data_IF_531186435623
#
_entry.id   IF_531186435623
#
_cell.length_a   1.000
_cell.length_b   1.000
_cell.length_c   1.000
_cell.angle_alpha   90.00
_cell.angle_beta   90.00
_cell.angle_gamma   90.00
#
_symmetry.space_group_name_H-M   'P 1'
#
loop_
_entity.id
_entity.type
_entity.pdbx_description
1 polymer ?
#
# COMPACT_ATOMS: atom_id res chain seq x y z
N UNK A 1 -20.91 -3.37 -14.96
CA UNK A 1 -20.09 -4.02 -13.89
C UNK A 1 -18.70 -4.27 -15.26
N UNK A 2 -17.26 -3.59 -14.67
CA UNK A 2 -16.29 -4.09 -15.33
C UNK A 2 -15.58 -5.21 -15.75
N UNK A 3 -15.27 -5.98 -17.06
CA UNK A 3 -14.99 -7.15 -17.41
C UNK A 3 -13.94 -7.69 -18.18
N UNK A 4 -12.71 -8.39 -18.15
CA UNK A 4 -12.15 -8.73 -18.84
C UNK A 4 -12.36 -9.52 -19.66
N UNK A 5 -12.06 -9.70 -20.57
CA UNK A 5 -12.54 -10.54 -21.53
C UNK A 5 -11.63 -11.90 -21.77
N UNK A 6 -11.90 -12.91 -21.76
CA UNK A 6 -11.11 -14.33 -21.48
C UNK A 6 -9.71 -14.46 -22.59
N UNK A 7 -9.80 -13.66 -22.90
CA UNK A 7 -8.42 -13.41 -24.07
C UNK A 7 -7.55 -12.48 -23.20
N UNK A 8 -8.24 -11.38 -22.56
CA UNK A 8 -7.35 -10.64 -21.60
C UNK A 8 -6.78 -11.19 -20.58
N UNK A 9 -7.49 -12.11 -19.91
CA UNK A 9 -6.94 -13.01 -19.07
C UNK A 9 -5.70 -13.52 -19.51
N UNK A 10 -6.56 -14.69 -20.22
CA UNK A 10 -5.44 -15.71 -20.87
C UNK A 10 -3.72 -15.13 -21.31
N UNK A 11 -4.31 -13.73 -21.75
CA UNK A 11 -2.68 -13.29 -22.28
C UNK A 11 -1.89 -12.51 -20.72
N UNK A 12 -2.92 -11.94 -20.02
CA UNK A 12 -1.80 -11.35 -18.66
C UNK A 12 -1.36 -12.37 -17.68
N UNK A 13 -2.22 -13.72 -17.68
CA UNK A 13 -1.78 -14.57 -17.29
C UNK A 13 0.08 -14.98 -17.73
N UNK A 14 0.18 -14.48 -18.80
CA UNK A 14 1.46 -14.78 -19.40
C UNK A 14 2.25 -13.44 -19.06
N UNK A 15 1.68 -12.31 -18.53
CA UNK A 15 2.69 -11.13 -18.15
C UNK A 15 2.85 -10.67 -16.46
N UNK A 16 2.29 -12.32 -15.59
CA UNK A 16 2.49 -12.42 -14.29
C UNK A 16 3.83 -11.96 -13.56
N UNK A 17 4.73 -12.53 -14.36
CA UNK A 17 6.02 -12.19 -14.13
C UNK A 17 7.03 -10.74 -14.51
N UNK A 18 5.97 -9.95 -15.22
CA UNK A 18 6.43 -9.29 -15.63
C UNK A 18 5.82 -7.79 -14.73
N UNK A 19 4.75 -8.55 -13.80
CA UNK A 19 4.66 -7.64 -12.86
C UNK A 19 5.55 -7.41 -11.69
N UNK A 20 5.98 -5.93 -11.52
CA UNK A 20 7.30 -5.88 -10.73
C UNK A 20 6.91 -5.36 -8.99
N UNK A 21 6.22 -4.95 -9.01
CA UNK A 21 5.55 -4.09 -7.64
C UNK A 21 4.12 -3.83 -7.72
N UNK A 22 3.45 -4.36 -6.36
CA UNK A 22 1.68 -3.31 -6.03
C UNK A 22 1.73 -2.70 -4.83
N UNK A 23 1.53 -1.26 -5.18
CA UNK A 23 1.32 -0.55 -4.17
C UNK A 23 -0.19 -0.60 -4.04
N UNK A 24 -0.99 -0.76 -3.03
CA UNK A 24 -2.06 -0.74 -2.12
C UNK A 24 -2.50 0.21 -1.25
N UNK A 25 -3.53 0.24 -1.43
CA UNK A 25 -4.17 1.09 0.43
C UNK A 25 -5.37 0.64 -0.01
N UNK A 26 -6.20 -0.21 0.80
CA UNK A 26 -7.40 -0.88 0.76
C UNK A 26 -7.91 -1.18 -1.16
N UNK A 27 -9.13 -1.19 -1.28
CA UNK A 27 -9.30 -1.23 -2.70
C UNK A 27 -8.50 -0.83 -3.50
N UNK A 28 -7.82 0.43 -3.74
CA UNK A 28 -6.83 0.87 -4.53
C UNK A 28 -5.44 0.59 -4.66
N UNK A 29 -5.58 0.52 -6.07
CA UNK A 29 -4.27 -0.10 -6.50
C UNK A 29 -3.18 0.63 -7.55
N UNK A 30 -1.82 0.67 -7.38
CA UNK A 30 -0.86 1.11 -8.40
C UNK A 30 -0.24 0.01 -8.48
N UNK A 31 -0.14 -0.54 -10.09
CA UNK A 31 0.88 -1.95 -10.32
C UNK A 31 2.09 -1.47 -11.43
N UNK A 32 3.00 -1.81 -10.46
CA UNK A 32 4.00 -1.43 -11.70
C UNK A 32 4.18 -3.02 -12.67
N UNK A 33 4.18 -2.82 -14.36
CA UNK A 33 4.21 -4.11 -14.92
C UNK A 33 4.92 -3.10 -16.17
N UNK A 34 6.22 -4.06 -16.49
CA UNK A 34 7.15 -4.41 -17.32
C UNK A 34 6.77 -4.63 -18.42
N UNK A 35 5.73 -3.53 -19.44
CA UNK A 35 4.98 -4.15 -21.05
C UNK A 35 6.50 -4.71 -21.46
N UNK A 36 7.72 -4.34 -21.82
CA UNK A 36 8.52 -4.47 -23.05
C UNK A 36 9.77 -4.76 -22.07
N UNK A 37 11.04 -5.64 -22.21
CA UNK A 37 11.86 -5.48 -21.91
C UNK A 37 13.35 -4.61 -22.64
N UNK A 38 12.88 -4.51 -24.19
CA UNK A 38 13.32 -3.97 -24.85
C UNK A 38 13.19 -3.03 -25.97
N UNK A 39 13.15 -2.35 -25.68
CA UNK A 39 13.49 -1.12 -24.93
C UNK A 39 13.10 -1.04 -23.80
N UNK A 40 13.03 -1.15 -22.30
CA UNK A 40 12.11 -0.94 -21.08
C UNK A 40 11.63 -0.20 -21.44
N UNK A 41 10.06 -0.66 -21.51
CA UNK A 41 8.76 0.01 -21.79
C UNK A 41 7.70 -0.44 -19.80
N UNK A 42 7.45 0.50 -19.11
CA UNK A 42 6.66 0.53 -17.66
C UNK A 42 5.62 1.51 -17.96
N UNK A 43 4.49 0.11 -17.69
CA UNK A 43 3.19 1.18 -17.64
C UNK A 43 2.78 0.72 -16.65
N UNK A 44 2.19 1.68 -15.57
CA UNK A 44 1.24 1.73 -14.49
C UNK A 44 -0.03 1.63 -14.17
N UNK A 45 -0.63 0.46 -14.38
CA UNK A 45 -1.36 0.09 -14.26
C UNK A 45 -2.24 0.46 -12.98
N UNK A 46 -3.65 1.06 -12.71
CA UNK A 46 -4.36 1.37 -11.76
C UNK A 46 -5.52 0.72 -11.85
N UNK A 47 -5.42 -0.19 -10.88
CA UNK A 47 -7.26 -0.68 -10.66
C UNK A 47 -8.07 -0.47 -9.07
N UNK A 48 -9.55 -0.36 -8.68
CA UNK A 48 -9.95 -0.28 -7.65
C UNK A 48 -10.49 -1.70 -7.83
N UNK A 49 -11.02 -2.27 -6.52
CA UNK A 49 -11.56 -3.29 -6.41
C UNK A 49 -12.06 -3.14 -5.41
N UNK A 50 -14.08 -3.46 -4.92
CA UNK A 50 -14.23 -3.84 -3.78
C UNK A 50 -13.88 -5.50 -2.97
N UNK A 51 -14.01 -5.39 -2.05
CA UNK A 51 -14.15 -6.70 -1.22
C UNK A 51 -14.34 -7.81 -1.58
N UNK A 52 -15.34 -8.09 -2.96
CA UNK A 52 -16.09 -8.81 -3.69
C UNK A 52 -14.89 -9.30 -4.36
N UNK A 53 -13.83 -8.41 -5.00
CA UNK A 53 -12.98 -8.65 -5.98
C UNK A 53 -13.33 -7.93 -7.32
N UNK A 54 -14.52 -7.18 -7.15
CA UNK A 54 -15.31 -6.58 -7.99
C UNK A 54 -14.75 -5.37 -8.97
N UNK A 55 -14.05 -5.40 -10.48
CA UNK A 55 -13.46 -3.99 -10.60
C UNK A 55 -14.29 -2.80 -10.39
N UNK A 56 -14.15 -1.35 -9.87
CA UNK A 56 -15.27 -0.57 -10.10
C UNK A 56 -14.57 0.04 -10.86
N UNK A 57 -13.47 0.49 -10.91
CA UNK A 57 -12.65 1.47 -12.10
C UNK A 57 -11.38 1.12 -12.31
N UNK A 58 -10.56 1.12 -13.53
CA UNK A 58 -9.52 0.86 -13.77
C UNK A 58 -9.15 1.67 -15.18
N UNK A 59 -7.87 2.06 -15.09
CA UNK A 59 -7.33 3.02 -16.32
C UNK A 59 -5.42 2.14 -16.29
N UNK A 60 -5.13 2.16 -17.37
CA UNK A 60 -3.94 2.18 -18.12
C UNK A 60 -3.67 2.85 -18.76
N UNK A 61 -2.17 3.51 -18.94
CA UNK A 61 -1.28 4.50 -19.95
C UNK A 61 -1.07 4.01 -21.44
N UNK A 62 -1.54 2.39 -21.22
CA UNK A 62 -1.17 2.08 -22.82
C UNK A 62 -2.39 2.23 -23.85
N UNK A 63 -2.30 2.36 -25.18
CA UNK A 63 -2.74 2.93 -25.75
C UNK A 63 -4.08 1.39 -26.33
N UNK A 64 -4.04 0.42 -25.67
CA UNK A 64 -4.64 -0.90 -26.19
C UNK A 64 -6.20 0.27 -24.92
N UNK A 65 -5.80 0.13 -24.01
CA UNK A 65 -6.59 0.46 -22.72
C UNK A 65 -7.47 1.91 -22.86
N UNK A 66 -6.45 3.59 -23.47
CA UNK A 66 -7.51 4.59 -23.90
C UNK A 66 -8.13 4.13 -25.36
N UNK A 67 -8.22 2.70 -26.06
CA UNK A 67 -9.01 2.59 -27.04
C UNK A 67 -10.66 1.78 -26.58
N UNK A 68 -10.15 0.91 -25.70
CA UNK A 68 -11.16 -0.07 -25.24
C UNK A 68 -11.44 -0.23 -23.56
N UNK A 69 -10.91 1.16 -23.02
CA UNK A 69 -11.24 0.51 -21.73
C UNK A 69 -10.74 -1.00 -20.92
N UNK A 70 -9.66 -1.43 -22.17
CA UNK A 70 -9.14 -2.20 -21.03
C UNK A 70 -8.31 -3.08 -22.00
N UNK A 71 -6.80 -3.85 -21.42
CA UNK A 71 -5.62 -4.35 -21.53
C UNK A 71 -4.87 -5.47 -20.97
N UNK A 72 -4.32 -6.29 -21.49
CA UNK A 72 -3.71 -7.32 -21.05
C UNK A 72 -2.65 -7.19 -19.49
N UNK A 73 -2.40 -5.67 -19.21
CA UNK A 73 -1.69 -5.02 -18.38
C UNK A 73 -2.84 -5.55 -17.35
N UNK A 74 -3.61 -4.51 -17.70
CA UNK A 74 -4.81 -4.31 -16.49
C UNK A 74 -5.49 -5.75 -16.03
N UNK A 75 -5.57 -7.00 -16.95
CA UNK A 75 -5.89 -8.60 -16.50
C UNK A 75 -4.77 -8.65 -15.85
N UNK A 76 -3.32 -8.56 -16.32
CA UNK A 76 -1.90 -8.95 -15.07
C UNK A 76 -2.13 -8.79 -13.89
N UNK A 77 -2.44 -7.40 -13.54
CA UNK A 77 -2.68 -6.96 -12.76
C UNK A 77 -3.69 -7.33 -11.38
N UNK A 78 -5.03 -7.36 -11.95
CA UNK A 78 -5.72 -8.20 -11.84
C UNK A 78 -5.76 -9.49 -10.93
N UNK A 79 -5.38 -10.68 -12.12
CA UNK A 79 -4.59 -11.85 -11.56
C UNK A 79 -3.86 -11.97 -10.50
N UNK A 80 -2.45 -10.61 -10.40
CA UNK A 80 -1.49 -10.32 -9.17
C UNK A 80 -2.10 -10.32 -7.98
N UNK A 81 -3.38 -9.57 -8.36
CA UNK A 81 -3.88 -9.11 -6.92
C UNK A 81 -4.91 -9.99 -6.46
N UNK A 82 -5.64 -10.83 -6.80
CA UNK A 82 -6.79 -11.60 -6.94
C UNK A 82 -6.04 -13.35 -6.32
N UNK A 83 -6.45 -13.70 -5.43
CA UNK A 83 -5.84 -15.28 -4.97
C UNK A 83 -7.29 -15.73 -4.20
N UNK A 84 -8.18 -16.17 -4.65
CA UNK A 84 -9.21 -16.51 -3.87
C UNK A 84 -10.39 -15.27 -3.49
N UNK A 85 -9.48 -14.13 -2.88
CA UNK A 85 -10.29 -12.94 -2.28
C UNK A 85 -8.63 -11.94 -2.86
N UNK A 86 -9.27 -11.06 -2.96
CA UNK A 86 -8.18 -9.45 -3.36
C UNK A 86 -7.43 -9.16 -2.22
N UNK A 87 -6.10 -9.28 -2.36
CA UNK A 87 -4.97 -8.54 -1.79
C UNK A 87 -5.13 -7.98 -0.52
N UNK A 88 -5.80 -6.82 -0.61
CA UNK A 88 -6.32 -5.75 0.65
C UNK A 88 -6.96 -6.15 1.54
N UNK A 89 -8.04 -7.30 1.28
CA UNK A 89 -8.83 -8.17 1.67
C UNK A 89 -7.78 -9.12 2.85
N UNK A 90 -7.22 -9.98 2.31
CA UNK A 90 -6.58 -10.49 2.60
C UNK A 90 -5.84 -10.13 3.70
N UNK A 91 -4.69 -9.03 3.14
CA UNK A 91 -3.78 -8.14 4.09
C UNK A 91 -4.47 -7.46 5.39
N UNK A 92 -6.06 -7.20 5.45
CA UNK A 92 -6.20 -6.59 6.50
C UNK A 92 -6.20 -7.62 7.86
N UNK A 93 -6.68 -8.99 6.96
CA UNK A 93 -6.67 -10.35 8.24
C UNK A 93 -4.96 -10.83 8.66
N UNK A 94 -4.00 -10.34 7.99
CA UNK A 94 -2.66 -10.49 8.19
C UNK A 94 -2.53 -10.04 8.82
N UNK A 95 -0.88 -11.06 9.37
CA UNK A 95 -0.32 -11.13 10.95
C UNK A 95 0.05 -10.10 10.97
N UNK A 96 0.75 -9.64 10.03
CA UNK A 96 1.25 -7.89 9.69
C UNK A 96 0.93 -6.74 9.98
N UNK A 97 -0.76 -7.06 9.41
CA UNK A 97 -1.42 -6.16 9.41
C UNK A 97 -2.33 -5.79 11.04
N UNK A 98 -2.64 -6.82 11.48
CA UNK A 98 -3.12 -7.39 13.00
C UNK A 98 -1.81 -6.84 14.04
N UNK A 99 -0.65 -6.88 13.91
CA UNK A 99 0.37 -6.50 15.02
C UNK A 99 0.69 -5.00 14.70
N UNK A 100 0.37 -4.28 13.83
CA UNK A 100 0.13 -3.07 12.94
C UNK A 100 -0.39 -2.59 14.32
N UNK A 101 -1.95 -2.82 13.95
CA UNK A 101 -2.95 -2.31 14.90
C UNK A 101 -2.60 -2.46 16.03
N UNK A 102 -2.33 -3.68 17.04
CA UNK A 102 -2.28 -3.78 18.05
C UNK A 102 -1.31 -2.87 18.58
N UNK A 103 -0.13 -2.64 17.89
CA UNK A 103 1.09 -1.36 18.03
C UNK A 103 0.45 -0.08 18.32
N UNK A 104 -0.02 0.28 17.32
CA UNK A 104 -1.20 1.54 17.18
C UNK A 104 -1.97 1.28 18.09
N UNK A 105 -2.86 1.31 18.41
CA UNK A 105 -3.62 1.17 19.97
C UNK A 105 -3.14 1.19 20.89
N UNK A 106 -1.86 0.58 21.40
CA UNK A 106 -1.33 0.51 22.55
C UNK A 106 -0.12 1.40 22.76
N UNK A 107 0.56 1.76 21.77
CA UNK A 107 1.64 2.93 21.89
C UNK A 107 1.40 3.79 21.10
N UNK A 108 0.32 4.12 20.52
CA UNK A 108 -0.66 5.19 19.44
C UNK A 108 -0.09 5.50 18.30
N UNK A 109 -0.46 6.33 17.25
CA UNK A 109 -0.27 6.52 15.85
C UNK A 109 1.10 6.77 15.55
N UNK A 110 1.59 7.86 16.37
CA UNK A 110 3.35 8.49 16.49
C UNK A 110 4.01 7.59 16.55
N UNK A 111 5.26 7.34 16.21
CA UNK A 111 6.21 6.20 16.56
C UNK A 111 7.23 7.33 17.77
N UNK A 112 6.35 8.25 18.71
CA UNK A 112 7.26 8.58 19.94
C UNK A 112 7.51 7.54 20.60
N UNK A 113 7.05 6.29 20.63
CA UNK A 113 7.93 5.25 21.60
C UNK A 113 9.12 5.17 21.14
N UNK A 114 9.37 5.05 20.47
CA UNK A 114 10.78 4.67 19.10
C UNK A 114 11.58 5.91 19.89
N UNK A 115 12.69 5.68 20.29
CA UNK A 115 13.77 6.54 20.22
C UNK A 115 15.23 6.32 19.67
N UNK A 116 15.44 6.97 19.25
CA UNK A 116 17.10 6.75 18.68
C UNK A 116 18.09 6.79 19.67
N UNK A 117 19.35 5.67 20.33
CA UNK A 117 19.96 5.45 20.74
C UNK A 117 21.58 5.18 20.33
N UNK A 118 22.43 4.71 20.96
CA UNK A 118 23.69 4.68 20.53
C UNK A 118 24.03 3.17 19.83
N UNK A 119 23.14 2.44 19.89
CA UNK A 119 23.30 0.80 18.94
C UNK A 119 21.93 0.80 18.19
N UNK A 120 21.05 1.39 18.13
CA UNK A 120 19.88 1.55 16.91
C UNK A 120 18.91 2.33 17.40
N UNK A 121 17.26 1.61 17.94
CA UNK A 121 16.35 2.16 17.87
C UNK A 121 15.55 1.37 19.11
N UNK A 122 15.34 2.52 20.06
CA UNK A 122 14.57 1.93 21.76
C UNK A 122 13.17 2.26 21.87
N UNK A 123 12.75 0.81 22.18
CA UNK A 123 11.30 1.01 22.76
C UNK A 123 11.16 1.18 24.18
N UNK A 124 10.42 2.36 25.07
CA UNK A 124 10.15 1.95 26.11
C UNK A 124 8.26 2.10 26.75
N UNK A 125 8.37 1.51 27.40
CA UNK A 125 7.31 1.34 27.79
C UNK A 125 6.77 2.85 28.53
N UNK A 126 5.46 2.68 29.26
CA UNK A 126 4.92 4.19 29.49
C UNK A 126 5.22 4.12 30.99
N UNK A 127 5.90 3.65 31.91
CA UNK A 127 6.60 3.33 33.01
C UNK A 127 8.36 3.46 33.16
N UNK A 128 8.73 3.47 31.39
CA UNK A 128 9.83 3.87 31.55
C UNK A 128 10.99 2.75 31.44
N UNK A 129 10.57 1.53 31.42
CA UNK A 129 11.09 0.05 31.55
C UNK A 129 11.23 -0.15 29.75
N UNK A 130 12.33 -0.36 28.99
CA UNK A 130 12.71 -0.81 27.99
C UNK A 130 12.10 -1.83 27.53
N UNK A 131 11.21 -1.99 27.01
CA UNK A 131 10.32 -3.23 26.18
C UNK A 131 11.61 -3.95 25.00
N UNK A 132 11.77 -3.14 24.12
CA UNK A 132 12.96 -4.24 23.19
C UNK A 132 13.85 -2.95 22.39
N UNK A 133 15.02 -3.42 21.78
CA UNK A 133 15.99 -2.80 21.01
C UNK A 133 16.33 -3.86 19.80
N UNK A 134 15.79 -2.68 18.93
CA UNK A 134 16.17 -2.73 17.19
C UNK A 134 17.75 -2.48 17.11
N UNK A 135 18.69 -3.92 17.14
CA UNK A 135 19.96 -3.16 17.08
C UNK A 135 20.36 -3.37 14.90
N UNK A 136 20.94 -2.24 14.81
CA UNK A 136 21.30 -2.19 13.84
C UNK A 136 22.81 -2.51 13.21
N UNK A 137 22.85 -3.75 12.38
CA UNK A 137 24.29 -4.46 12.36
C UNK A 137 24.79 -3.73 11.03
N UNK A 138 24.34 -2.79 10.26
CA UNK A 138 24.82 -2.11 9.04
C UNK A 138 24.54 -0.73 8.83
N UNK A 139 25.58 -0.12 8.81
CA UNK A 139 25.55 1.77 8.56
C UNK A 139 24.60 2.34 7.46
N UNK A 140 24.52 1.61 6.60
CA UNK A 140 23.23 1.27 5.30
C UNK A 140 21.37 1.37 6.08
N UNK A 141 21.34 0.47 6.62
CA UNK A 141 20.47 0.06 7.64
C UNK A 141 19.98 0.76 8.45
N UNK A 142 20.60 1.40 8.68
CA UNK A 142 20.32 3.08 10.07
C UNK A 142 19.45 4.00 9.16
N UNK A 143 20.19 4.26 8.26
CA UNK A 143 19.56 5.31 7.07
C UNK A 143 18.37 4.64 6.87
N UNK A 144 18.00 3.82 6.33
CA UNK A 144 16.70 3.42 5.42
C UNK A 144 15.70 3.47 7.24
N UNK A 145 16.08 2.93 8.53
CA UNK A 145 15.18 2.89 9.52
C UNK A 145 14.96 4.19 9.66
N UNK A 146 15.96 5.02 9.46
CA UNK A 146 15.82 6.49 9.88
C UNK A 146 14.62 7.34 9.00
N UNK A 147 14.71 6.75 7.50
CA UNK A 147 13.43 7.17 6.66
C UNK A 147 12.24 6.46 6.86
N UNK A 148 12.21 5.37 7.47
CA UNK A 148 10.77 4.26 7.48
C UNK A 148 10.01 5.39 9.14
N UNK A 149 11.19 5.23 9.90
CA UNK A 149 10.58 5.86 11.36
C UNK A 149 10.52 7.19 11.27
N UNK A 150 10.87 8.02 11.05
CA UNK A 150 11.25 9.18 11.55
C UNK A 150 11.44 9.90 10.33
N UNK A 151 11.63 10.16 9.34
CA UNK A 151 11.62 11.27 8.00
C UNK A 151 10.38 10.78 6.94
N UNK A 152 9.36 9.92 7.32
CA UNK A 152 8.38 9.51 6.50
C UNK A 152 7.90 11.30 5.94
N UNK A 153 7.53 11.19 4.67
CA UNK A 153 6.74 12.24 4.22
C UNK A 153 5.19 12.29 4.50
N UNK A 154 4.79 13.36 5.28
CA UNK A 154 3.27 13.63 5.39
C UNK A 154 2.66 13.50 4.00
N UNK A 155 2.08 12.31 4.23
CA UNK A 155 0.87 11.89 3.24
C UNK A 155 -0.54 12.61 3.19
N UNK A 156 -0.48 13.21 1.92
CA UNK A 156 -1.52 14.21 1.37
C UNK A 156 -2.56 13.53 0.52
N UNK A 157 -3.43 14.67 0.19
CA UNK A 157 -4.45 14.11 -1.24
C UNK A 157 -3.82 13.95 -2.19
N UNK A 158 -2.37 14.77 -2.97
CA UNK A 158 -2.19 14.80 -3.62
C UNK A 158 -1.06 13.73 -3.52
N UNK A 159 -0.93 13.17 -2.95
CA UNK A 159 0.75 12.99 -2.69
C UNK A 159 0.57 11.10 -2.21
N UNK A 160 -0.66 10.70 -1.50
CA UNK A 160 -1.01 9.42 -1.57
C UNK A 160 -2.35 8.49 -1.83
N UNK A 161 -1.96 7.39 -2.14
CA UNK A 161 -3.63 6.61 -2.53
C UNK A 161 -4.24 6.12 -1.46
N UNK A 162 -3.90 6.73 -0.13
CA UNK A 162 -4.40 6.43 1.16
C UNK A 162 -5.94 7.43 0.89
N UNK A 163 -5.59 8.61 0.01
CA UNK A 163 -6.74 9.81 0.01
C UNK A 163 -7.87 8.85 -1.49
N UNK A 164 -7.54 8.32 -1.96
CA UNK A 164 -8.19 7.95 -3.35
C UNK A 164 -9.60 7.28 -2.88
N UNK A 165 -9.90 6.57 -2.06
CA UNK A 165 -11.40 6.16 -1.71
C UNK A 165 -11.71 6.87 -0.51
N UNK A 166 -11.11 7.55 -0.12
CA UNK A 166 -11.98 8.29 1.21
C UNK A 166 -13.08 9.04 1.18
N UNK A 167 -14.49 8.62 2.02
CA UNK A 167 -15.85 9.29 1.89
C UNK A 167 -15.65 10.93 2.53
N UNK A 168 -16.44 11.87 2.11
CA UNK A 168 -15.98 13.11 1.71
C UNK A 168 -15.94 13.50 3.40
N UNK A 169 -16.43 12.87 4.23
CA UNK A 169 -16.51 13.13 6.08
C UNK A 169 -15.42 12.41 6.41
N UNK A 170 -14.59 11.44 5.94
CA UNK A 170 -13.25 11.15 6.36
C UNK A 170 -12.37 12.13 6.16
N UNK A 171 -12.38 12.87 4.50
CA UNK A 171 -11.96 14.00 4.33
C UNK A 171 -11.61 15.35 5.30
N UNK A 172 -13.05 15.79 5.66
CA UNK A 172 -13.51 16.77 6.09
C UNK A 172 -12.62 16.54 7.29
N UNK A 173 -13.04 15.49 8.05
CA UNK A 173 -12.36 14.92 9.33
C UNK A 173 -10.46 14.98 9.43
N UNK A 174 -10.07 14.50 8.47
CA UNK A 174 -8.85 14.97 8.22
C UNK A 174 -8.20 16.18 8.05
N UNK A 175 -8.76 17.07 6.95
CA UNK A 175 -8.52 18.86 7.26
C UNK A 175 -8.96 18.78 8.07
N UNK A 176 -9.69 18.95 9.50
CA UNK A 176 -9.72 19.47 10.45
C UNK A 176 -8.64 18.97 11.66
N UNK A 177 -7.60 18.25 11.42
CA UNK A 177 -6.92 17.88 11.94
C UNK A 177 -7.24 16.67 13.28
N UNK A 178 -8.73 16.27 13.07
CA UNK A 178 -9.36 15.10 13.80
C UNK A 178 -9.85 13.63 12.86
N UNK A 179 -8.67 13.21 11.73
CA UNK A 179 -8.91 11.94 11.63
C UNK A 179 -9.88 10.79 12.06
N UNK A 180 -10.22 9.86 11.75
CA UNK A 180 -10.91 8.37 12.36
C UNK A 180 -9.32 7.93 13.05
N UNK A 181 -9.75 6.78 13.71
CA UNK A 181 -8.97 5.94 14.23
C UNK A 181 -8.10 5.28 12.80
N UNK A 182 -8.90 4.69 12.21
CA UNK A 182 -8.57 4.08 10.94
C UNK A 182 -7.87 4.71 10.08
N UNK A 183 -7.80 5.72 9.91
CA UNK A 183 -7.07 6.75 8.81
C UNK A 183 -6.30 6.94 9.52
N UNK A 184 -5.81 7.66 10.30
CA UNK A 184 -4.57 7.40 11.94
C UNK A 184 -3.47 6.26 11.65
N UNK A 185 -4.62 4.79 11.61
CA UNK A 185 -4.14 4.29 11.30
C UNK A 185 -3.14 4.09 10.62
N UNK A 186 -3.96 3.80 9.14
CA UNK A 186 -2.91 3.73 7.64
C UNK A 186 -2.04 4.81 7.68
N UNK A 187 -2.12 6.17 7.95
CA UNK A 187 -1.21 7.21 8.17
C UNK A 187 0.68 6.95 8.75
N UNK A 188 -0.14 6.00 10.12
CA UNK A 188 0.88 5.69 11.68
C UNK A 188 2.25 5.20 10.45
N UNK A 189 3.45 5.26 11.22
CA UNK A 189 4.43 3.98 10.92
C UNK A 189 3.93 2.80 11.11
N UNK A 190 2.86 2.35 11.46
CA UNK A 190 2.55 0.80 12.06
C UNK A 190 1.55 0.45 10.81
N UNK A 191 1.19 1.34 9.74
CA UNK A 191 0.48 0.54 8.58
C UNK A 191 1.81 0.17 7.36
#
# INVERSE_FOLDING_TARGET
MYQFSKKDLADGKKLLNEVASVLFSEGTYQIEVIASKKPKKIVWPFLQLNDAGEVIDAFCTCAAAEKKGSCVHLAASYLKIMNDEPLHVRFRESLWNQVGLICAERHGYEPTCLKRGNEGYEVYSQTGKRLFLIRVKKGKTQKQLDEILFKRPVETEETSLKFSNLPQEELALWREGRPSEHLRYELSSWS
#
